data_IF_037850735763
#
_entry.id   IF_037850735763
#
_cell.length_a   1.000
_cell.length_b   1.000
_cell.length_c   1.000
_cell.angle_alpha   90.00
_cell.angle_beta   90.00
_cell.angle_gamma   90.00
#
_symmetry.space_group_name_H-M   'P 1'
#
loop_
_entity.id
_entity.type
_entity.pdbx_description
1 polymer ?
#
# COMPACT_ATOMS: atom_id res chain seq x y z
N UNK A 1 25.50 3.38 -26.40
CA UNK A 1 24.51 2.48 -25.75
C UNK A 1 24.66 2.17 -24.46
N UNK A 2 24.70 2.85 -23.37
CA UNK A 2 24.74 2.11 -21.91
C UNK A 2 23.88 0.69 -22.15
N UNK A 3 24.23 -0.38 -21.60
CA UNK A 3 23.86 -1.50 -21.34
C UNK A 3 23.10 -1.29 -20.34
N UNK A 4 21.71 -1.23 -19.98
CA UNK A 4 20.79 -1.20 -18.73
C UNK A 4 20.79 -2.82 -18.71
N UNK A 5 21.69 -3.19 -17.42
CA UNK A 5 21.51 -4.27 -16.91
C UNK A 5 20.15 -4.48 -16.09
N UNK A 6 19.45 -5.15 -16.83
CA UNK A 6 18.28 -5.27 -15.83
C UNK A 6 18.47 -6.03 -14.78
N UNK A 7 19.15 -5.60 -14.01
CA UNK A 7 19.12 -5.96 -12.38
C UNK A 7 17.85 -6.01 -12.05
N UNK A 8 17.75 -7.39 -12.15
CA UNK A 8 16.54 -7.82 -11.15
C UNK A 8 16.52 -6.61 -9.56
N UNK A 9 17.09 -5.69 -9.39
CA UNK A 9 16.77 -5.30 -8.12
C UNK A 9 16.02 -6.17 -7.08
N UNK A 10 16.64 -6.47 -5.92
CA UNK A 10 15.95 -7.41 -5.21
C UNK A 10 15.33 -6.00 -4.38
N UNK A 11 13.86 -5.78 -4.53
CA UNK A 11 12.82 -5.34 -3.85
C UNK A 11 13.14 -4.86 -2.57
N UNK A 12 12.94 -3.89 -2.09
CA UNK A 12 13.19 -3.72 -0.54
C UNK A 12 12.21 -3.19 0.12
N UNK A 13 12.60 -4.17 1.38
CA UNK A 13 11.19 -4.37 2.04
C UNK A 13 10.18 -2.72 2.25
N UNK A 14 9.25 -2.73 2.53
CA UNK A 14 8.45 -1.08 2.49
C UNK A 14 9.14 -0.53 3.64
N UNK A 15 8.70 -0.92 4.77
CA UNK A 15 9.25 -0.43 5.87
C UNK A 15 10.53 -0.26 6.27
N UNK A 16 11.36 -0.54 5.16
CA UNK A 16 13.09 -0.28 5.13
C UNK A 16 13.16 0.85 4.13
N UNK A 17 12.39 0.96 3.33
CA UNK A 17 12.38 2.08 2.37
C UNK A 17 11.59 3.79 3.11
N UNK A 18 10.65 3.12 4.07
CA UNK A 18 10.22 4.40 4.55
C UNK A 18 10.29 4.90 5.97
N UNK A 19 11.44 4.06 6.11
CA UNK A 19 12.28 4.69 7.29
C UNK A 19 13.60 5.78 6.96
N UNK A 20 13.42 5.62 5.71
CA UNK A 20 14.49 7.20 5.62
C UNK A 20 13.70 8.13 5.47
N UNK A 21 14.57 9.18 5.81
CA UNK A 21 13.45 10.19 6.29
C UNK A 21 13.07 10.71 5.02
N UNK A 22 13.63 11.45 4.19
CA UNK A 22 13.30 11.68 2.55
C UNK A 22 12.09 11.31 2.09
N UNK A 23 12.08 9.69 2.38
CA UNK A 23 11.09 9.29 1.62
C UNK A 23 9.72 9.68 2.54
N UNK A 24 9.85 9.18 4.07
CA UNK A 24 9.13 9.75 5.52
C UNK A 24 7.95 11.08 4.68
N UNK A 25 9.43 12.07 4.68
CA UNK A 25 8.39 13.63 4.75
C UNK A 25 7.60 13.55 3.20
N UNK A 26 8.30 13.07 2.06
CA UNK A 26 7.58 13.04 0.52
C UNK A 26 6.63 12.30 0.47
N UNK A 27 6.30 11.41 1.35
CA UNK A 27 5.08 10.51 1.25
C UNK A 27 3.72 11.20 2.44
N UNK A 28 4.56 11.64 3.46
CA UNK A 28 3.73 12.73 4.33
C UNK A 28 2.97 14.23 3.23
N UNK A 29 3.90 14.73 3.13
CA UNK A 29 3.46 15.78 1.82
C UNK A 29 2.52 15.61 1.39
N UNK A 30 2.31 14.46 0.35
CA UNK A 30 1.78 13.68 -1.09
C UNK A 30 0.11 13.70 0.02
N UNK A 31 -0.33 13.41 0.91
CA UNK A 31 -1.69 13.67 1.52
C UNK A 31 -2.33 15.08 1.78
N UNK A 32 -1.33 16.23 1.92
CA UNK A 32 -1.30 17.57 2.06
C UNK A 32 -1.20 18.37 0.28
N UNK A 33 -0.92 17.39 -0.35
CA UNK A 33 -0.60 18.50 -1.68
C UNK A 33 -1.67 18.28 -2.56
N UNK A 34 -2.89 19.31 -2.42
CA UNK A 34 -4.17 19.70 -3.12
C UNK A 34 -3.99 19.62 -4.76
N UNK A 35 -2.91 19.76 -5.46
CA UNK A 35 -2.31 19.86 -6.81
C UNK A 35 -2.40 18.15 -6.81
N UNK A 36 -1.50 17.09 -6.12
CA UNK A 36 -1.20 15.90 -6.45
C UNK A 36 -2.44 15.23 -6.44
N UNK A 37 -3.40 15.29 -5.84
CA UNK A 37 -4.85 15.08 -5.35
C UNK A 37 -5.57 15.65 -7.01
N UNK A 38 -5.75 16.60 -7.23
CA UNK A 38 -6.25 16.90 -9.02
C UNK A 38 -5.75 15.52 -9.84
N UNK A 39 -4.26 15.75 -9.96
CA UNK A 39 -3.62 14.89 -10.63
C UNK A 39 -4.10 13.37 -10.47
N UNK A 40 -3.70 13.15 -9.59
CA UNK A 40 -3.64 11.08 -9.21
C UNK A 40 -4.82 11.27 -7.94
N UNK A 41 -5.84 11.35 -7.93
CA UNK A 41 -7.00 11.17 -7.14
C UNK A 41 -6.82 10.26 -5.98
N UNK A 42 -6.14 8.84 -6.20
CA UNK A 42 -6.54 7.69 -5.94
C UNK A 42 -6.54 7.82 -4.20
N UNK A 43 -5.77 8.49 -3.62
CA UNK A 43 -5.16 8.71 -2.18
C UNK A 43 -7.06 9.02 -1.47
N UNK A 44 -7.47 10.25 -2.08
CA UNK A 44 -8.30 10.90 -1.92
C UNK A 44 -9.44 9.86 -1.86
N UNK A 45 -9.71 9.81 -3.15
CA UNK A 45 -10.94 8.19 -3.37
C UNK A 45 -10.39 7.40 -2.58
N UNK A 46 -9.49 6.65 -2.42
CA UNK A 46 -9.30 5.61 -1.18
C UNK A 46 -10.04 5.78 0.33
N UNK A 47 -9.50 7.18 0.83
CA UNK A 47 -10.00 7.76 2.23
C UNK A 47 -11.73 7.95 1.83
N UNK A 48 -12.12 8.27 0.56
CA UNK A 48 -13.84 8.60 0.79
C UNK A 48 -14.40 7.12 0.63
N UNK A 49 -14.00 6.14 0.19
CA UNK A 49 -14.52 5.14 0.07
C UNK A 49 -14.52 4.37 1.08
N UNK A 50 -13.14 4.45 2.23
CA UNK A 50 -13.02 4.04 3.41
C UNK A 50 -13.90 4.80 4.65
N UNK A 51 -14.11 6.22 4.48
CA UNK A 51 -14.58 6.42 5.46
C UNK A 51 -16.61 6.37 4.99
N UNK A 52 -16.88 6.02 3.65
CA UNK A 52 -17.94 5.81 3.79
C UNK A 52 -18.39 4.50 3.76
N UNK A 53 -17.17 3.49 4.14
CA UNK A 53 -17.85 2.25 4.74
C UNK A 53 -17.62 2.12 5.82
N UNK A 54 -17.20 3.19 7.05
CA UNK A 54 -17.26 3.21 8.37
C UNK A 54 -18.40 3.97 8.51
N UNK A 55 -18.97 4.94 8.20
CA UNK A 55 -20.37 5.67 8.15
C UNK A 55 -21.42 4.33 8.07
N UNK A 56 -21.23 3.93 7.04
CA UNK A 56 -22.32 2.33 6.75
C UNK A 56 -22.21 1.59 7.99
N UNK A 57 -20.82 0.99 8.11
CA UNK A 57 -20.91 0.14 9.36
C UNK A 57 -20.78 0.26 10.73
N UNK A 58 -20.34 1.66 11.15
CA UNK A 58 -20.84 2.14 12.40
C UNK A 58 -19.52 1.64 13.65
N UNK A 59 -17.98 1.01 13.64
CA UNK A 59 -17.60 0.33 14.16
C UNK A 59 -16.88 0.87 16.01
N UNK A 60 -17.47 0.50 16.36
CA UNK A 60 -16.98 1.29 17.89
C UNK A 60 -15.50 1.28 18.19
N UNK A 61 -14.18 0.66 18.06
CA UNK A 61 -13.33 0.46 17.86
C UNK A 61 -12.34 -0.41 16.96
N UNK A 62 -11.26 0.85 16.08
CA UNK A 62 -10.90 0.85 14.87
C UNK A 62 -9.65 0.75 15.02
N UNK A 63 -8.90 -0.11 14.35
CA UNK A 63 -7.26 -0.06 14.28
C UNK A 63 -6.94 0.10 12.63
N UNK A 64 -5.91 1.01 12.63
CA UNK A 64 -5.43 1.50 11.00
C UNK A 64 -3.97 0.35 10.94
N UNK A 65 -3.96 -0.69 10.95
CA UNK A 65 -2.65 -1.24 10.13
C UNK A 65 -2.08 -1.05 8.98
N UNK A 66 -1.01 -0.33 9.29
CA UNK A 66 0.11 0.49 8.61
C UNK A 66 -0.74 1.71 7.99
N UNK A 67 -0.73 2.84 9.10
CA UNK A 67 -1.08 4.06 9.00
C UNK A 67 -0.23 4.88 8.68
N UNK A 68 0.89 4.76 8.41
CA UNK A 68 2.08 5.81 8.14
C UNK A 68 2.08 6.71 8.74
N UNK A 69 2.47 7.83 7.55
CA UNK A 69 2.70 9.23 8.51
C UNK A 69 1.07 9.50 8.90
N UNK A 70 0.21 8.70 9.60
CA UNK A 70 -0.97 8.86 10.25
C UNK A 70 -2.34 10.12 9.52
N UNK A 71 -1.94 10.32 8.26
CA UNK A 71 -3.01 11.56 8.05
C UNK A 71 -4.59 10.84 7.50
N UNK A 72 -4.43 9.70 7.11
CA UNK A 72 -6.10 9.11 6.63
C UNK A 72 -6.64 8.93 8.25
N UNK A 73 -5.56 8.65 9.28
CA UNK A 73 -6.13 8.15 10.46
C UNK A 73 -6.31 9.47 11.26
N UNK A 74 -5.92 10.90 11.22
CA UNK A 74 -5.86 11.85 11.87
C UNK A 74 -7.79 12.78 11.01
N UNK A 75 -7.80 12.27 9.87
CA UNK A 75 -8.89 12.69 9.12
C UNK A 75 -9.98 11.89 9.86
N UNK A 76 -10.01 10.68 10.01
CA UNK A 76 -11.46 9.74 10.39
C UNK A 76 -11.30 10.03 11.82
N UNK A 77 -9.93 9.93 12.85
CA UNK A 77 -10.53 10.57 13.87
C UNK A 77 -11.43 11.52 14.07
N UNK A 78 -10.83 13.00 13.45
CA UNK A 78 -11.70 14.03 13.13
C UNK A 78 -13.05 14.22 12.83
N UNK A 79 -12.97 12.81 12.28
CA UNK A 79 -14.59 12.66 11.56
C UNK A 79 -15.92 12.06 12.83
N UNK A 80 -14.97 11.55 14.09
CA UNK A 80 -15.66 11.46 15.23
C UNK A 80 -15.39 9.56 15.72
N UNK A 81 -14.69 9.24 14.49
CA UNK A 81 -14.71 8.00 14.78
C UNK A 81 -13.71 7.61 15.74
N UNK A 82 -13.51 6.30 16.56
CA UNK A 82 -12.64 5.80 18.14
C UNK A 82 -11.43 4.96 17.08
N UNK A 83 -10.05 5.85 16.73
CA UNK A 83 -9.47 4.68 16.06
C UNK A 83 -7.81 5.02 16.70
N UNK A 84 -7.20 3.89 16.58
CA UNK A 84 -6.11 4.01 16.79
C UNK A 84 -4.82 3.58 15.76
N UNK A 85 -3.63 4.07 15.37
CA UNK A 85 -2.62 3.18 14.51
C UNK A 85 -1.63 2.66 14.87
N UNK A 86 -0.91 1.60 14.13
CA UNK A 86 0.38 1.53 13.94
C UNK A 86 0.98 1.24 12.83
N UNK A 87 2.48 1.35 12.49
CA UNK A 87 3.14 1.30 11.45
C UNK A 87 4.54 0.35 12.08
N UNK A 88 5.09 -0.38 11.29
CA UNK A 88 6.19 -0.97 11.15
C UNK A 88 7.65 0.28 11.31
N UNK A 89 7.71 1.21 10.24
CA UNK A 89 8.24 2.28 10.00
C UNK A 89 8.56 3.38 10.88
N UNK A 90 9.61 2.97 12.04
CA UNK A 90 9.65 3.84 13.03
C UNK A 90 9.48 5.49 12.85
N UNK A 91 10.29 5.88 11.50
CA UNK A 91 10.21 7.65 10.89
C UNK A 91 9.25 7.43 10.79
N UNK A 92 8.06 6.84 9.91
CA UNK A 92 6.71 7.29 9.78
C UNK A 92 5.97 7.38 11.14
N UNK A 93 5.82 6.59 11.84
CA UNK A 93 5.01 6.80 13.43
C UNK A 93 5.69 8.01 14.03
N UNK A 94 7.13 8.40 14.02
CA UNK A 94 7.57 9.70 14.28
C UNK A 94 7.02 11.05 13.66
N UNK A 95 6.84 10.63 12.58
CA UNK A 95 6.11 11.53 11.45
C UNK A 95 4.67 11.84 11.94
N UNK A 96 4.24 10.96 12.26
CA UNK A 96 2.53 10.47 12.48
C UNK A 96 2.44 11.27 13.69
N UNK A 97 3.38 11.23 14.68
CA UNK A 97 3.26 12.05 15.93
C UNK A 97 3.40 13.33 15.45
N UNK A 98 4.05 13.80 14.76
CA UNK A 98 4.10 15.27 14.24
C UNK A 98 2.62 15.52 13.96
N UNK A 99 2.33 14.77 13.22
CA UNK A 99 1.10 15.51 12.07
C UNK A 99 -0.33 15.60 13.40
N UNK A 100 -0.38 14.25 14.22
CA UNK A 100 -1.36 14.42 15.42
C UNK A 100 -0.96 15.85 16.48
N UNK A 101 0.05 16.40 16.71
CA UNK A 101 0.21 17.40 17.53
C UNK A 101 0.13 18.59 16.81
N UNK A 102 0.13 18.90 15.11
CA UNK A 102 -0.02 20.04 14.54
C UNK A 102 -1.99 19.91 14.01
N UNK A 103 -2.25 19.04 14.09
CA UNK A 103 -4.06 18.51 14.59
C UNK A 103 -4.23 18.44 15.61
N UNK A 104 -3.65 19.06 17.34
CA UNK A 104 -4.12 19.11 18.24
C UNK A 104 -4.92 17.23 18.92
N UNK A 105 -4.39 16.43 18.23
CA UNK A 105 -4.43 15.01 19.19
C UNK A 105 -3.32 14.52 19.61
N UNK A 106 -3.74 13.57 20.42
CA UNK A 106 -2.49 12.67 21.04
C UNK A 106 -2.15 12.09 20.84
N UNK A 107 -1.35 12.17 21.11
CA UNK A 107 0.23 11.30 20.20
C UNK A 107 0.42 9.66 20.83
N UNK A 108 -0.68 9.19 21.38
CA UNK A 108 -0.73 7.75 21.96
C UNK A 108 -1.62 7.38 20.89
N UNK A 109 -2.54 7.99 19.83
CA UNK A 109 -2.66 7.34 18.86
C UNK A 109 -2.41 6.07 18.16
N UNK A 110 -0.89 6.48 17.84
CA UNK A 110 0.02 5.87 16.93
C UNK A 110 1.39 5.30 17.44
N UNK A 111 1.28 3.99 17.05
CA UNK A 111 2.55 3.64 17.71
C UNK A 111 3.35 2.56 16.52
N UNK A 112 4.78 1.98 17.22
CA UNK A 112 5.30 1.22 16.51
C UNK A 112 4.40 -0.01 16.64
N UNK A 113 4.24 -0.64 15.42
CA UNK A 113 3.73 -2.41 15.14
C UNK A 113 4.05 -3.07 13.92
N UNK A 114 3.45 -4.46 13.96
CA UNK A 114 3.75 -4.85 12.14
C UNK A 114 2.36 -5.25 12.13
N UNK A 115 1.93 -5.34 11.52
CA UNK A 115 0.95 -5.47 10.50
C UNK A 115 0.87 -7.00 10.26
N UNK A 116 1.83 -7.56 10.12
CA UNK A 116 2.35 -8.75 9.25
C UNK A 116 1.60 -10.02 10.76
N UNK A 117 2.42 -9.12 12.21
CA UNK A 117 1.88 -9.67 13.07
C UNK A 117 1.98 -9.00 14.23
N UNK A 118 0.63 -8.54 14.16
CA UNK A 118 0.31 -7.73 15.58
C UNK A 118 -0.30 -8.23 16.65
N UNK A 119 0.69 -8.37 17.44
CA UNK A 119 1.52 -9.05 18.74
C UNK A 119 0.84 -8.39 20.01
N UNK A 120 0.64 -6.23 19.60
CA UNK A 120 0.58 -5.75 20.63
C UNK A 120 -1.06 -5.68 20.57
N UNK A 121 -1.71 -6.15 19.76
CA UNK A 121 -3.31 -6.05 19.53
C UNK A 121 -3.80 -7.01 19.91
N UNK A 122 -4.70 -7.70 20.79
CA UNK A 122 -5.13 -8.17 21.36
C UNK A 122 -6.51 -8.84 20.72
N UNK A 123 -6.42 -10.87 20.93
CA UNK A 123 -7.72 -11.40 19.73
C UNK A 123 -8.63 -11.07 20.47
N UNK A 124 -9.96 -10.63 19.19
CA UNK A 124 -11.14 -10.60 19.61
C UNK A 124 -11.25 -9.79 20.24
N UNK A 125 -10.91 -8.45 19.88
CA UNK A 125 -10.67 -6.72 20.51
C UNK A 125 -11.07 -5.85 20.14
N UNK A 126 -11.47 -5.96 18.87
CA UNK A 126 -11.54 -5.17 17.48
C UNK A 126 -12.43 -4.69 16.71
N UNK A 127 -13.18 -3.96 16.50
CA UNK A 127 -14.72 -4.21 15.83
C UNK A 127 -14.07 -3.95 14.03
N UNK A 128 -13.18 -3.08 13.91
CA UNK A 128 -12.94 -2.94 12.15
C UNK A 128 -11.09 -2.92 12.19
N UNK A 129 -10.59 -3.66 11.31
CA UNK A 129 -9.17 -3.28 10.94
C UNK A 129 -9.34 -2.65 9.31
N UNK A 130 -8.23 -1.53 9.24
CA UNK A 130 -8.34 -0.46 7.88
C UNK A 130 -6.78 -1.06 7.31
N UNK A 131 -6.98 -1.28 6.31
CA UNK A 131 -5.37 -1.67 5.56
C UNK A 131 -5.07 -0.52 4.50
N UNK A 132 -5.16 0.81 4.96
CA UNK A 132 -5.24 1.51 3.50
C UNK A 132 -4.06 1.86 3.15
N UNK A 133 -3.49 1.04 1.89
CA UNK A 133 -2.63 1.40 1.09
C UNK A 133 -1.05 0.41 1.64
N UNK A 134 -1.38 -0.65 2.64
CA UNK A 134 -0.37 -1.58 3.32
C UNK A 134 -0.35 -2.59 2.99
N UNK A 135 -1.56 -3.69 2.94
CA UNK A 135 -1.32 -5.12 3.32
C UNK A 135 -0.55 -5.45 1.61
N UNK A 136 -0.99 -5.15 0.58
CA UNK A 136 -0.17 -5.50 -0.90
C UNK A 136 1.76 -5.85 -0.59
N UNK A 137 1.96 -4.95 0.86
CA UNK A 137 3.35 -4.61 0.82
C UNK A 137 3.65 -6.13 1.30
N UNK A 138 3.23 -7.27 2.27
CA UNK A 138 3.48 -7.89 2.78
C UNK A 138 3.81 -9.20 1.85
N UNK A 139 5.12 -9.81 1.94
CA UNK A 139 5.13 -11.11 1.55
C UNK A 139 4.00 -12.30 1.66
N UNK A 140 4.16 -12.35 2.90
CA UNK A 140 2.73 -13.27 3.18
C UNK A 140 1.26 -13.09 3.78
N UNK A 141 1.01 -12.30 2.23
CA UNK A 141 -0.67 -11.44 2.42
C UNK A 141 -1.42 -12.67 3.10
N UNK A 142 -1.59 -14.14 3.11
CA UNK A 142 -2.69 -14.69 3.43
C UNK A 142 -2.61 -14.76 5.05
N UNK A 143 -1.41 -14.57 4.98
CA UNK A 143 -0.58 -14.96 6.94
C UNK A 143 -1.34 -13.75 7.53
N UNK A 144 -0.94 -12.63 6.53
CA UNK A 144 -1.25 -11.33 7.34
C UNK A 144 -2.82 -11.41 7.37
N UNK A 145 -3.36 -11.97 6.42
CA UNK A 145 -4.96 -11.63 6.52
C UNK A 145 -5.47 -12.29 7.71
N UNK A 146 -4.89 -13.60 7.88
CA UNK A 146 -5.27 -14.29 8.71
C UNK A 146 -4.47 -13.98 10.22
N UNK A 147 -3.35 -13.25 10.32
CA UNK A 147 -3.27 -12.75 11.86
C UNK A 147 -4.19 -11.18 12.25
N UNK A 148 -4.62 -10.69 11.02
CA UNK A 148 -5.42 -9.21 11.69
C UNK A 148 -6.99 -10.23 11.68
N UNK A 149 -7.65 -11.01 10.87
CA UNK A 149 -8.66 -11.75 11.48
C UNK A 149 -8.88 -12.19 12.79
N UNK A 150 -7.75 -12.80 13.49
CA UNK A 150 -7.46 -13.26 15.02
C UNK A 150 -7.58 -11.98 15.39
N UNK A 151 -7.62 -10.91 15.38
CA UNK A 151 -7.85 -9.54 16.25
C UNK A 151 -9.27 -8.90 16.02
N UNK A 152 -9.80 -9.66 15.18
CA UNK A 152 -11.26 -8.60 15.12
C UNK A 152 -12.06 -9.96 15.72
N UNK A 153 -13.12 -8.72 16.44
CA UNK A 153 -14.36 -9.30 17.35
C UNK A 153 -14.89 -10.28 16.14
N UNK A 154 -15.77 -11.12 16.75
CA UNK A 154 -16.49 -12.10 16.34
C UNK A 154 -17.57 -10.76 14.93
N UNK A 155 -18.38 -10.84 13.86
CA UNK A 155 -18.88 -10.33 12.89
C UNK A 155 -17.64 -8.91 12.84
N UNK A 156 -16.81 -8.45 13.51
CA UNK A 156 -15.44 -7.26 12.96
C UNK A 156 -15.10 -7.26 11.16
N UNK A 157 -14.91 -6.60 11.42
CA UNK A 157 -14.67 -5.85 9.75
C UNK A 157 -13.35 -5.78 9.16
N UNK A 158 -12.62 -6.34 8.27
CA UNK A 158 -11.15 -6.24 7.83
C UNK A 158 -11.45 -5.17 6.07
N UNK A 159 -11.14 -3.86 6.43
CA UNK A 159 -11.44 -2.96 4.98
C UNK A 159 -10.16 -2.79 4.59
N UNK A 160 -9.93 -3.47 3.56
CA UNK A 160 -7.95 -3.28 2.66
C UNK A 160 -7.90 -2.73 1.42
N UNK A 161 -7.19 -2.08 1.15
CA UNK A 161 -6.97 -2.06 -0.17
C UNK A 161 -6.08 -2.94 -0.93
N UNK A 162 -5.84 -3.39 -2.44
CA UNK A 162 -4.73 -3.94 -3.00
C UNK A 162 -4.85 -2.95 -4.21
N UNK A 163 -3.50 -3.99 -4.66
CA UNK A 163 -2.90 -3.06 -6.23
C UNK A 163 -3.94 -3.70 -7.07
N UNK A 164 -4.47 -3.18 -8.19
CA UNK A 164 -5.28 -4.19 -9.09
C UNK A 164 -3.98 -4.35 -10.04
N UNK A 165 -3.87 -6.09 -10.32
CA UNK A 165 -3.08 -6.24 -11.42
C UNK A 165 -3.81 -6.00 -13.10
N UNK A 166 -4.43 -5.71 -13.42
CA UNK A 166 -5.41 -5.15 -14.55
C UNK A 166 -4.68 -3.92 -14.96
N UNK A 167 -4.57 -3.35 -13.78
CA UNK A 167 -4.10 -1.89 -14.18
C UNK A 167 -2.25 -2.07 -14.58
N UNK A 168 -1.88 -3.01 -14.32
CA UNK A 168 -0.55 -3.15 -15.14
C UNK A 168 -0.66 -3.08 -16.21
N UNK A 169 -2.05 -3.84 -17.30
CA UNK A 169 -1.78 -3.68 -18.69
C UNK A 169 -1.55 -2.09 -19.07
N UNK A 170 -1.85 -1.10 -18.51
CA UNK A 170 -2.04 0.71 -19.56
C UNK A 170 -0.91 1.03 -18.58
N UNK A 171 -0.24 1.01 -17.65
CA UNK A 171 0.65 2.09 -17.13
C UNK A 171 1.92 1.83 -17.75
N UNK A 172 2.39 1.26 -18.76
CA UNK A 172 3.39 0.90 -19.44
C UNK A 172 4.96 1.83 -18.63
N UNK A 173 4.92 1.08 -17.59
CA UNK A 173 5.86 1.02 -16.14
C UNK A 173 6.52 -0.20 -16.20
N UNK A 174 7.50 -0.41 -15.15
CA UNK A 174 8.15 -1.66 -14.74
C UNK A 174 7.40 -2.60 -14.18
N UNK A 175 6.11 -1.98 -13.76
CA UNK A 175 4.91 -3.19 -13.37
C UNK A 175 4.37 -3.96 -15.16
N UNK A 176 4.35 -2.91 -15.80
CA UNK A 176 3.44 -3.85 -17.18
C UNK A 176 4.59 -4.52 -17.92
N UNK A 177 5.85 -3.78 -17.82
CA UNK A 177 7.07 -4.99 -17.86
C UNK A 177 7.27 -6.32 -17.63
N UNK A 178 7.14 -6.13 -16.15
CA UNK A 178 7.20 -7.52 -15.66
C UNK A 178 5.66 -8.05 -16.02
N UNK A 179 4.68 -7.79 -15.65
CA UNK A 179 2.79 -7.94 -15.95
C UNK A 179 3.37 -8.99 -17.69
N UNK A 180 3.99 -8.19 -18.98
CA UNK A 180 4.05 -8.40 -20.04
C UNK A 180 5.08 -10.02 -19.69
N UNK A 181 6.04 -10.05 -19.57
CA UNK A 181 7.16 -10.38 -18.67
C UNK A 181 6.77 -11.88 -18.73
N UNK A 182 5.94 -12.46 -17.65
CA UNK A 182 5.15 -13.27 -16.94
C UNK A 182 4.17 -14.05 -17.94
N UNK A 183 3.64 -12.89 -18.40
CA UNK A 183 2.41 -13.25 -18.97
C UNK A 183 2.99 -14.06 -20.59
N UNK A 184 3.80 -13.50 -20.95
CA UNK A 184 4.19 -14.49 -22.21
C UNK A 184 5.56 -15.20 -22.05
N UNK A 185 6.06 -15.29 -20.39
CA UNK A 185 6.73 -16.40 -20.49
C UNK A 185 8.26 -16.24 -20.65
N UNK A 186 8.31 -14.27 -20.93
CA UNK A 186 9.75 -13.98 -21.84
C UNK A 186 11.25 -14.87 -20.96
N UNK A 187 11.51 -15.38 -20.10
CA UNK A 187 12.01 -15.83 -19.39
C UNK A 187 12.89 -17.70 -19.96
N UNK A 188 11.44 -17.93 -20.46
CA UNK A 188 11.62 -19.50 -21.21
C UNK A 188 12.43 -19.11 -22.77
N UNK A 189 12.40 -17.72 -23.08
CA UNK A 189 12.53 -17.65 -24.61
C UNK A 189 14.36 -17.51 -24.52
N UNK A 190 15.03 -17.62 -25.62
CA UNK A 190 16.22 -16.83 -26.05
C UNK A 190 17.09 -15.54 -25.91
N UNK A 191 18.42 -15.28 -25.97
CA UNK A 191 18.06 -13.77 -25.89
C UNK A 191 17.97 -12.97 -27.14
N UNK A 192 17.67 -13.56 -28.34
CA UNK A 192 17.51 -12.55 -29.36
C UNK A 192 15.83 -12.18 -29.00
N UNK A 193 15.21 -13.05 -28.81
CA UNK A 193 13.88 -12.56 -28.36
C UNK A 193 13.70 -11.88 -26.82
N UNK A 194 14.18 -12.23 -26.11
CA UNK A 194 14.57 -11.28 -25.07
C UNK A 194 14.81 -10.17 -25.43
N UNK A 195 16.04 -9.47 -26.49
CA UNK A 195 16.28 -8.45 -26.88
C UNK A 195 15.27 -7.70 -27.40
N UNK A 196 14.21 -8.45 -27.91
CA UNK A 196 13.36 -7.60 -29.07
C UNK A 196 11.72 -7.49 -28.29
N UNK A 197 12.17 -8.45 -27.41
CA UNK A 197 10.69 -7.89 -26.67
C UNK A 197 10.75 -6.90 -25.71
N UNK A 198 12.21 -6.70 -25.05
CA UNK A 198 12.53 -5.38 -24.21
C UNK A 198 12.72 -4.12 -25.08
N UNK A 199 13.08 -4.46 -26.43
CA UNK A 199 13.12 -2.82 -26.97
C UNK A 199 11.99 -2.69 -27.97
N UNK A 200 11.01 -3.48 -28.00
CA UNK A 200 9.72 -2.98 -28.21
C UNK A 200 8.61 -2.45 -27.25
N UNK A 201 8.89 -3.14 -25.81
CA UNK A 201 8.29 -2.53 -24.63
C UNK A 201 8.77 -1.01 -24.43
N UNK A 202 10.32 -0.78 -24.43
CA UNK A 202 10.91 0.49 -24.04
C UNK A 202 10.36 1.54 -25.43
N UNK A 203 10.16 1.41 -26.08
CA UNK A 203 9.69 1.82 -27.05
C UNK A 203 8.29 2.77 -26.92
N UNK A 204 7.41 1.65 -26.35
CA UNK A 204 6.13 2.55 -25.82
C UNK A 204 6.39 2.92 -24.72
N UNK A 205 6.84 2.77 -23.83
CA UNK A 205 7.33 3.16 -22.38
C UNK A 205 8.12 4.53 -22.90
N UNK A 206 8.87 4.92 -23.71
CA UNK A 206 9.43 5.95 -23.70
C UNK A 206 8.41 6.90 -24.60
N UNK A 207 7.51 6.58 -25.17
CA UNK A 207 6.36 7.92 -25.39
C UNK A 207 5.34 8.37 -24.18
N UNK A 208 5.33 7.51 -23.21
CA UNK A 208 4.78 8.23 -22.24
C UNK A 208 5.91 8.45 -20.91
N UNK A 209 6.38 9.38 -21.09
CA UNK A 209 7.70 9.95 -20.38
C UNK A 209 6.79 10.30 -19.00
N UNK A 210 7.30 9.51 -17.92
CA UNK A 210 6.08 9.51 -16.35
C UNK A 210 6.16 10.84 -16.17
N UNK A 211 4.39 11.57 -15.92
CA UNK A 211 4.25 12.95 -15.60
C UNK A 211 4.21 12.73 -13.84
N UNK A 212 4.59 11.35 -13.22
CA UNK A 212 4.64 10.83 -12.00
C UNK A 212 5.94 10.84 -11.43
N UNK A 213 7.15 11.35 -11.71
CA UNK A 213 8.26 11.15 -11.80
C UNK A 213 8.64 11.25 -9.54
N UNK A 214 7.44 10.83 -8.83
CA UNK A 214 7.60 11.49 -7.78
C UNK A 214 7.79 10.31 -6.90
N UNK A 215 7.83 8.93 -6.89
CA UNK A 215 7.92 8.36 -5.48
C UNK A 215 8.25 6.83 -6.66
N UNK A 216 9.74 6.72 -5.94
CA UNK A 216 10.27 5.39 -6.44
C UNK A 216 10.04 4.40 -5.82
N UNK A 217 8.38 4.14 -5.75
CA UNK A 217 7.55 2.58 -5.15
C UNK A 217 7.83 1.64 -5.96
N UNK A 218 8.49 1.99 -7.01
CA UNK A 218 9.27 0.42 -7.96
C UNK A 218 10.21 0.07 -7.59
N UNK A 219 10.76 0.67 -6.32
CA UNK A 219 11.91 -0.43 -5.60
C UNK A 219 11.23 -0.66 -4.80
N UNK A 220 9.95 -1.13 -3.98
CA UNK A 220 9.17 -1.83 -2.87
C UNK A 220 8.83 -2.83 -3.21
N UNK A 221 9.07 -3.61 -3.06
CA UNK A 221 7.99 -5.02 -2.96
C UNK A 221 6.75 -4.55 -2.48
N UNK A 222 6.00 -5.29 -3.65
CA UNK A 222 4.31 -5.33 -3.84
C UNK A 222 3.99 -6.36 -4.50
N UNK A 223 2.59 -6.52 -3.58
CA UNK A 223 1.62 -7.19 -4.79
C UNK A 223 0.84 -6.93 -5.05
N UNK A 224 0.76 -7.53 -6.52
CA UNK A 224 -0.42 -7.12 -7.16
C UNK A 224 -1.68 -8.32 -7.41
N UNK A 225 -2.92 -8.18 -7.20
CA UNK A 225 -4.09 -9.19 -7.40
C UNK A 225 -4.63 -9.21 -8.54
N UNK A 226 -5.24 -10.26 -8.77
CA UNK A 226 -6.22 -9.79 -10.02
C UNK A 226 -7.69 -9.68 -9.43
N UNK A 227 -8.20 -8.84 -9.51
CA UNK A 227 -9.66 -8.18 -9.53
C UNK A 227 -10.42 -9.49 -9.67
N UNK A 228 -10.13 -10.08 -10.17
CA UNK A 228 -11.46 -11.30 -11.09
C UNK A 228 -11.33 -12.76 -10.25
N UNK A 229 -10.43 -12.67 -9.51
CA UNK A 229 -9.97 -14.28 -8.66
C UNK A 229 -9.80 -13.43 -7.17
N UNK A 230 -9.38 -12.18 -6.65
CA UNK A 230 -9.12 -12.31 -5.71
C UNK A 230 -9.86 -12.69 -4.54
N UNK A 231 -11.35 -12.80 -4.50
CA UNK A 231 -12.20 -12.80 -3.46
C UNK A 231 -12.31 -14.56 -3.48
N UNK A 232 -12.07 -15.65 -4.30
CA UNK A 232 -11.95 -16.43 -4.30
C UNK A 232 -10.76 -17.34 -3.61
N UNK A 233 -9.67 -16.57 -4.49
CA UNK A 233 -8.09 -16.76 -3.39
C UNK A 233 -8.63 -16.36 -1.94
N UNK A 234 -8.82 -15.39 -1.46
CA UNK A 234 -9.36 -15.14 0.01
C UNK A 234 -10.28 -15.94 1.11
N UNK A 235 -11.49 -16.07 0.21
CA UNK A 235 -12.59 -17.26 1.12
C UNK A 235 -11.95 -18.39 1.32
N UNK A 236 -11.15 -18.85 0.22
CA UNK A 236 -10.53 -20.52 0.39
C UNK A 236 -9.71 -20.63 1.22
N UNK A 237 -9.03 -19.59 1.74
CA UNK A 237 -7.62 -19.78 2.38
C UNK A 237 -7.58 -18.94 3.74
N UNK A 238 -8.60 -18.16 4.06
CA UNK A 238 -8.74 -17.46 5.07
C UNK A 238 -9.98 -17.36 5.91
#
# INVERSE_FOLDING_TARGET
MKKRKVNYLMKILSYKFFNLKKNTKKYSQMYGNVDLNKIYPANLKRYEIFETLLKKYKPKKIIDAGCGAGMPLIKIKKAGFNIKGYDKAKDMVQEAKRNLARHKLPPDLIQVGNFENPKHVKNNSVDCILGMGAFYYSKKFIMTLKNQRKKLKKNGRLIFSLRNKLFNIATLNDYSLKFYSDLYEINKYNGRIKKRFFKLFDSFANRKKNRFKNIDDEKVFSNTHNPLTIESEILNKV
#
